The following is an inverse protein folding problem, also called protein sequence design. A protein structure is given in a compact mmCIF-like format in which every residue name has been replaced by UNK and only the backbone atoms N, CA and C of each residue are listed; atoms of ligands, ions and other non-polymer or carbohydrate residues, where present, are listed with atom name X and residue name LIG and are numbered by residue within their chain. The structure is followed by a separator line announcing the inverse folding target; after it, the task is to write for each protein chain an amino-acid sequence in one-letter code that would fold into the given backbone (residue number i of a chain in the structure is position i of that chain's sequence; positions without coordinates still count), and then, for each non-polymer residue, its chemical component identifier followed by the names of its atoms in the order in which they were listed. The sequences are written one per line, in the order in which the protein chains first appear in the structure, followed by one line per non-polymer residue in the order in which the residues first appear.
data_IF_648685795712
#
_entry.id   IF_648685795712
#
_cell.length_a   1.000
_cell.length_b   1.000
_cell.length_c   1.000
_cell.angle_alpha   90.00
_cell.angle_beta   90.00
_cell.angle_gamma   90.00
#
_symmetry.space_group_name_H-M   'P 1'
#
loop_
_entity.id
_entity.type
_entity.pdbx_description
1 polymer ?
#
# COMPACT_ATOMS: atom_id res chain seq x y z
N UNK A 1 -26.28 0.48 15.97
CA UNK A 1 -25.31 1.13 15.91
C UNK A 1 -24.15 1.44 16.00
N UNK A 2 -23.09 0.95 14.64
CA UNK A 2 -21.58 0.93 14.96
C UNK A 2 -20.85 1.74 15.48
N UNK A 3 -20.03 1.44 16.97
CA UNK A 3 -19.42 2.58 16.94
C UNK A 3 -18.20 2.97 16.40
N UNK A 4 -17.64 4.08 16.26
CA UNK A 4 -16.51 4.64 15.70
C UNK A 4 -15.44 5.00 16.65
N UNK A 5 -14.63 3.85 17.40
CA UNK A 5 -13.16 4.65 17.95
C UNK A 5 -11.95 5.32 17.67
N UNK A 6 -11.73 6.22 18.65
CA UNK A 6 -10.89 6.83 18.26
C UNK A 6 -9.33 6.20 19.71
N UNK A 7 -8.20 6.38 19.27
CA UNK A 7 -6.97 5.84 20.04
C UNK A 7 -6.46 6.87 19.65
N UNK A 8 -5.52 6.98 20.76
CA UNK A 8 -4.30 7.67 20.68
C UNK A 8 -3.00 7.20 20.68
N UNK A 9 -2.31 6.53 20.61
CA UNK A 9 -0.75 6.06 20.91
C UNK A 9 0.16 6.75 20.90
N UNK A 10 0.83 6.39 21.81
CA UNK A 10 2.38 6.86 21.83
C UNK A 10 3.64 5.87 22.46
N UNK A 11 3.97 5.82 21.01
CA UNK A 11 5.21 4.59 20.74
C UNK A 11 6.01 4.86 20.93
N UNK A 12 6.91 4.15 21.98
CA UNK A 12 8.05 4.11 22.47
C UNK A 12 9.27 4.54 20.99
N UNK A 13 10.34 4.39 21.43
CA UNK A 13 11.64 5.14 20.05
C UNK A 13 11.74 3.99 19.18
N UNK A 14 11.60 2.65 20.20
CA UNK A 14 11.86 1.67 19.34
C UNK A 14 10.55 1.33 18.27
N UNK A 15 9.46 1.47 18.48
CA UNK A 15 8.60 1.46 18.00
C UNK A 15 8.21 2.48 16.73
N UNK A 16 8.51 3.43 17.14
CA UNK A 16 8.56 4.30 16.27
C UNK A 16 9.37 4.26 14.85
N UNK A 17 11.05 3.64 15.04
CA UNK A 17 11.57 3.09 14.04
C UNK A 17 10.88 2.19 13.43
N UNK A 18 10.28 1.09 14.03
CA UNK A 18 9.78 -0.16 13.60
C UNK A 18 8.41 -0.03 12.36
N UNK A 19 8.00 1.24 13.05
CA UNK A 19 6.82 1.93 12.28
C UNK A 19 7.14 2.42 11.04
N UNK A 20 8.26 3.51 11.20
CA UNK A 20 8.75 4.15 10.17
C UNK A 20 9.11 3.20 8.82
N UNK A 21 9.61 2.11 9.33
CA UNK A 21 10.14 0.93 8.80
C UNK A 21 8.86 0.59 7.70
N UNK A 22 7.72 -0.13 8.40
CA UNK A 22 6.65 -0.57 8.26
C UNK A 22 5.60 0.11 7.08
N UNK A 23 5.64 1.15 7.29
CA UNK A 23 4.93 2.74 6.23
C UNK A 23 5.96 2.65 4.83
N UNK A 24 7.38 3.02 5.57
CA UNK A 24 8.21 2.99 4.26
C UNK A 24 7.37 1.89 2.99
N UNK A 25 8.31 0.53 3.86
CA UNK A 25 7.54 -0.29 3.00
C UNK A 25 6.26 -0.96 2.44
N UNK A 26 5.39 -0.17 3.27
CA UNK A 26 3.83 -0.16 2.33
C UNK A 26 3.67 0.71 1.12
N UNK A 27 4.00 2.36 1.57
CA UNK A 27 4.30 3.26 0.64
C UNK A 27 4.62 2.92 -0.67
N UNK A 28 6.01 1.64 -0.75
CA UNK A 28 6.75 1.77 -1.72
C UNK A 28 5.37 0.71 -2.68
N UNK A 29 5.30 -0.62 -2.04
CA UNK A 29 4.12 -1.31 -2.76
C UNK A 29 3.02 -0.90 -3.08
N UNK A 30 2.23 0.31 -2.57
CA UNK A 30 1.35 1.10 -3.00
C UNK A 30 1.31 1.73 -3.87
N UNK A 31 2.44 2.28 -4.04
CA UNK A 31 3.32 3.48 -5.16
C UNK A 31 3.46 2.78 -6.47
N UNK A 32 3.73 1.61 -6.28
CA UNK A 32 4.23 0.47 -7.33
C UNK A 32 2.61 0.16 -8.32
N UNK A 33 1.94 -0.67 -7.13
CA UNK A 33 0.64 -1.02 -7.56
C UNK A 33 -0.02 0.51 -8.13
N UNK A 34 -0.27 1.69 -7.60
CA UNK A 34 -0.88 2.54 -8.57
C UNK A 34 -0.09 3.23 -9.81
N UNK A 35 0.70 3.12 -9.89
CA UNK A 35 1.77 3.00 -10.97
C UNK A 35 1.18 2.17 -12.45
N UNK A 36 1.28 0.82 -11.87
CA UNK A 36 0.37 -0.59 -12.52
C UNK A 36 -1.18 -0.18 -12.68
N UNK A 37 -1.75 0.51 -12.00
CA UNK A 37 -2.96 0.64 -12.43
C UNK A 37 -2.87 2.13 -13.03
N UNK A 38 -2.68 2.88 -13.22
CA UNK A 38 -2.54 3.70 -13.91
C UNK A 38 -1.93 3.82 -14.99
N UNK A 39 -1.18 2.99 -15.92
CA UNK A 39 -0.36 2.80 -17.09
C UNK A 39 -1.68 2.15 -17.81
N UNK A 40 -2.11 1.43 -17.04
CA UNK A 40 -3.16 -0.10 -17.73
C UNK A 40 -4.56 0.95 -18.31
N UNK A 41 -4.54 1.99 -16.94
CA UNK A 41 -6.10 3.28 -17.05
C UNK A 41 -5.64 4.05 -18.54
N UNK A 42 -4.38 4.38 -18.66
CA UNK A 42 -3.85 5.11 -20.14
C UNK A 42 -3.77 4.25 -21.45
N UNK A 43 -3.77 2.65 -21.06
CA UNK A 43 -3.62 1.83 -22.31
C UNK A 43 -5.19 1.43 -22.80
N UNK A 44 -6.20 2.05 -22.16
CA UNK A 44 -7.57 1.86 -22.37
C UNK A 44 -8.22 0.30 -21.22
N UNK A 45 -7.16 -0.12 -20.58
CA UNK A 45 -6.87 -1.87 -20.44
C UNK A 45 -8.40 -1.63 -19.21
N UNK A 46 -8.95 -2.89 -18.94
CA UNK A 46 -9.80 -2.60 -17.52
C UNK A 46 -8.85 -2.61 -15.86
N UNK A 47 -9.10 -1.88 -15.13
CA UNK A 47 -8.16 -2.01 -14.09
C UNK A 47 -8.02 -3.34 -13.47
N UNK A 48 -6.48 -3.68 -13.17
CA UNK A 48 -6.32 -4.88 -12.15
C UNK A 48 -6.92 -5.14 -11.34
N UNK A 49 -7.46 -6.23 -11.05
CA UNK A 49 -7.55 -7.17 -9.64
C UNK A 49 -6.54 -7.28 -8.64
N UNK A 50 -6.88 -6.89 -7.76
CA UNK A 50 -5.55 -6.81 -6.55
C UNK A 50 -4.52 -8.10 -6.76
N UNK A 51 -4.73 -9.70 -7.20
CA UNK A 51 -3.97 -10.64 -7.16
C UNK A 51 -3.62 -10.10 -8.66
N UNK A 52 -4.05 -10.10 -9.75
CA UNK A 52 -3.54 -9.64 -10.77
C UNK A 52 -2.02 -8.23 -10.36
N UNK A 53 -2.28 -7.36 -10.12
CA UNK A 53 -1.33 -6.10 -9.30
C UNK A 53 -0.60 -6.56 -8.68
N UNK A 54 -1.09 -7.20 -7.62
CA UNK A 54 0.52 -7.94 -6.53
C UNK A 54 1.29 -8.56 -7.40
N UNK A 55 1.13 -9.66 -8.56
CA UNK A 55 2.16 -10.69 -9.30
C UNK A 55 2.84 -9.57 -9.90
N UNK A 56 2.12 -8.92 -10.90
CA UNK A 56 3.00 -7.79 -11.28
C UNK A 56 3.48 -7.05 -10.34
N UNK A 57 4.00 -6.40 -9.47
CA UNK A 57 4.44 -5.34 -8.32
C UNK A 57 5.66 -6.54 -7.97
N UNK A 58 5.35 -8.22 -7.46
CA UNK A 58 6.43 -8.67 -6.78
C UNK A 58 6.82 -9.36 -7.79
N UNK A 59 6.59 -9.34 -8.66
CA UNK A 59 7.89 -10.18 -9.92
C UNK A 59 8.71 -9.31 -10.87
N UNK A 60 8.38 -8.02 -10.63
CA UNK A 60 8.70 -7.08 -11.52
C UNK A 60 10.10 -6.53 -10.48
N UNK A 61 10.29 -6.32 -9.24
CA UNK A 61 11.01 -5.95 -8.48
C UNK A 61 12.45 -7.34 -8.08
#
# INVERSE_FOLDING_TARGET
MKARFKYRIYPTPGQKYQLAKLFGCVRVVWNDSLACCQEKYKSGEKKPTYLRTTKTVYYSS
#
